data_IF_678595540216
#
_entry.id   IF_678595540216
#
_cell.length_a   1.000
_cell.length_b   1.000
_cell.length_c   1.000
_cell.angle_alpha   90.00
_cell.angle_beta   90.00
_cell.angle_gamma   90.00
#
_symmetry.space_group_name_H-M   'P 1'
#
loop_
_entity.id
_entity.type
_entity.pdbx_description
1 polymer ?
#
# COMPACT_ATOMS: atom_id res chain seq x y z
N UNK A 1 35.87 -17.26 -56.68
CA UNK A 1 36.95 -17.83 -55.68
C UNK A 1 37.12 -16.72 -54.95
N UNK A 2 37.27 -17.02 -53.82
CA UNK A 2 37.82 -17.93 -53.18
C UNK A 2 36.94 -18.03 -51.73
N UNK A 3 36.75 -19.09 -51.23
CA UNK A 3 35.95 -19.38 -49.55
C UNK A 3 37.49 -18.79 -48.56
N UNK A 4 37.08 -18.46 -47.25
CA UNK A 4 38.64 -18.38 -46.14
C UNK A 4 37.81 -18.51 -45.30
N UNK A 5 38.21 -19.80 -44.60
CA UNK A 5 37.70 -20.67 -43.25
C UNK A 5 37.95 -19.52 -41.85
N UNK A 6 37.16 -19.73 -41.06
CA UNK A 6 36.44 -20.00 -39.93
C UNK A 6 37.65 -20.59 -38.71
N UNK A 7 37.50 -19.88 -37.43
CA UNK A 7 38.16 -19.84 -36.29
C UNK A 7 37.35 -19.43 -35.27
N UNK A 8 36.96 -20.57 -34.15
CA UNK A 8 36.26 -20.66 -33.38
C UNK A 8 36.27 -19.84 -32.35
N UNK A 9 35.53 -19.19 -31.47
CA UNK A 9 35.79 -18.82 -29.99
C UNK A 9 34.41 -19.23 -29.27
N UNK A 10 34.12 -20.83 -28.50
CA UNK A 10 33.41 -20.60 -27.77
C UNK A 10 33.59 -19.77 -26.17
N UNK A 11 32.66 -19.17 -26.27
CA UNK A 11 32.30 -18.96 -24.75
C UNK A 11 30.89 -18.54 -23.85
N UNK A 12 30.45 -19.86 -23.52
CA UNK A 12 29.00 -20.02 -23.00
C UNK A 12 29.85 -19.56 -21.71
N UNK A 13 28.54 -18.39 -21.18
CA UNK A 13 28.46 -18.24 -19.63
C UNK A 13 27.44 -17.47 -19.50
N UNK A 14 26.62 -18.01 -18.71
CA UNK A 14 24.80 -17.93 -18.73
C UNK A 14 25.12 -16.26 -17.93
N UNK A 15 23.98 -15.47 -18.16
CA UNK A 15 23.31 -14.94 -17.56
C UNK A 15 21.92 -14.39 -17.52
N UNK A 16 21.04 -15.63 -17.65
CA UNK A 16 19.46 -15.44 -17.75
C UNK A 16 18.87 -15.17 -16.48
N UNK A 17 19.11 -13.56 -16.72
CA UNK A 17 18.39 -12.97 -15.41
C UNK A 17 17.47 -11.81 -15.78
N UNK A 18 16.13 -11.82 -16.93
CA UNK A 18 15.14 -12.11 -15.86
C UNK A 18 14.64 -10.65 -15.90
N UNK A 19 14.77 -9.24 -16.57
CA UNK A 19 13.97 -8.05 -16.79
C UNK A 19 12.94 -8.09 -17.47
N UNK A 20 11.84 -8.73 -16.48
CA UNK A 20 10.43 -8.41 -16.73
C UNK A 20 10.09 -7.80 -15.59
N UNK A 21 9.96 -6.22 -15.47
CA UNK A 21 9.77 -5.45 -14.64
C UNK A 21 9.28 -4.15 -15.78
N UNK A 22 8.96 -4.10 -16.52
CA UNK A 22 8.21 -2.66 -17.00
C UNK A 22 6.72 -2.96 -17.77
N UNK A 23 5.58 -3.26 -16.60
CA UNK A 23 4.66 -3.16 -17.47
C UNK A 23 3.52 -2.53 -16.10
N UNK A 24 4.24 -1.66 -15.18
CA UNK A 24 3.25 -1.11 -14.10
C UNK A 24 3.21 0.05 -13.62
N UNK A 25 3.13 1.41 -15.04
CA UNK A 25 3.14 2.31 -15.19
C UNK A 25 1.80 3.11 -15.82
N UNK A 26 1.01 2.52 -15.66
CA UNK A 26 -0.26 3.05 -16.50
C UNK A 26 -1.14 2.94 -15.47
N UNK A 27 -1.28 2.77 -13.97
CA UNK A 27 -2.01 3.19 -13.17
C UNK A 27 -2.46 3.95 -12.37
N UNK A 28 -1.76 5.24 -12.81
CA UNK A 28 -1.90 6.32 -12.57
C UNK A 28 -3.45 7.24 -12.85
N UNK A 29 -4.36 6.77 -13.44
CA UNK A 29 -5.32 7.18 -14.05
C UNK A 29 -6.67 5.87 -13.68
N UNK A 30 -7.15 5.72 -12.24
CA UNK A 30 -8.32 5.01 -12.30
C UNK A 30 -9.31 5.82 -12.94
N UNK A 31 -9.97 4.94 -13.72
CA UNK A 31 -11.08 5.00 -14.79
C UNK A 31 -12.70 4.42 -13.98
N UNK A 32 -13.40 5.01 -14.03
CA UNK A 32 -15.10 4.22 -13.31
C UNK A 32 -14.96 3.16 -14.67
N UNK A 33 -14.89 3.16 -15.91
CA UNK A 33 -15.11 2.34 -16.88
C UNK A 33 -14.53 0.93 -16.54
N UNK A 34 -13.15 1.27 -16.15
CA UNK A 34 -11.81 -0.28 -15.65
C UNK A 34 -12.18 -0.84 -14.66
N UNK A 35 -13.76 -1.17 -13.86
CA UNK A 35 -13.80 -1.23 -12.70
C UNK A 35 -14.45 -2.03 -13.01
N UNK A 36 -13.96 -3.23 -13.93
CA UNK A 36 -14.48 -4.92 -14.17
C UNK A 36 -13.01 -5.59 -14.50
N UNK A 37 -12.13 -4.75 -14.98
CA UNK A 37 -10.87 -4.73 -15.61
C UNK A 37 -9.71 -5.48 -14.25
N UNK A 38 -10.09 -4.24 -13.64
CA UNK A 38 -9.61 -4.39 -11.71
C UNK A 38 -9.72 -4.66 -11.27
N UNK A 39 -10.97 -5.24 -11.28
CA UNK A 39 -11.59 -6.32 -10.23
C UNK A 39 -10.94 -7.48 -10.43
N UNK A 40 -10.58 -8.16 -11.75
CA UNK A 40 -10.09 -9.28 -12.31
C UNK A 40 -8.45 -9.41 -11.68
N UNK A 41 -7.61 -7.84 -12.02
CA UNK A 41 -6.36 -7.78 -11.39
C UNK A 41 -6.75 -7.87 -9.92
N UNK A 42 -7.62 -7.30 -8.98
CA UNK A 42 -7.82 -7.48 -7.64
C UNK A 42 -7.69 -8.71 -7.14
N UNK A 43 -8.62 -9.60 -7.74
CA UNK A 43 -8.60 -11.26 -7.31
C UNK A 43 -7.42 -11.63 -7.25
N UNK A 44 -6.67 -11.18 -8.38
CA UNK A 44 -5.19 -12.14 -8.42
C UNK A 44 -4.41 -11.82 -8.29
N UNK A 45 -3.92 -10.04 -7.28
CA UNK A 45 -3.15 -9.49 -6.86
C UNK A 45 -3.31 -9.56 -5.18
N UNK A 46 -4.36 -9.95 -4.81
CA UNK A 46 -4.71 -10.13 -3.26
C UNK A 46 -4.99 -11.61 -3.40
N UNK A 47 -4.82 -12.27 -4.00
CA UNK A 47 -5.36 -13.77 -3.91
C UNK A 47 -6.63 -14.06 -3.37
N UNK A 48 -7.72 -13.56 -4.12
CA UNK A 48 -8.88 -13.70 -3.22
C UNK A 48 -9.67 -14.95 -3.92
N UNK A 49 -10.31 -15.33 -3.18
CA UNK A 49 -11.58 -16.47 -3.05
C UNK A 49 -12.19 -16.22 -2.89
N UNK A 50 -13.73 -16.34 -4.25
CA UNK A 50 -15.15 -16.02 -3.72
C UNK A 50 -15.66 -17.51 -4.40
N UNK A 51 -17.09 -18.23 -3.48
CA UNK A 51 -18.38 -18.89 -4.07
C UNK A 51 -18.80 -17.88 -5.15
N UNK A 52 -19.35 -18.40 -5.79
CA UNK A 52 -20.80 -18.10 -6.90
C UNK A 52 -21.09 -16.86 -6.49
N UNK A 53 -21.94 -17.15 -5.04
CA UNK A 53 -23.04 -15.96 -4.40
C UNK A 53 -22.06 -14.89 -4.11
N UNK A 54 -20.82 -14.82 -3.65
CA UNK A 54 -19.95 -13.85 -3.14
C UNK A 54 -19.58 -13.33 -4.09
N UNK A 55 -19.02 -13.89 -5.12
CA UNK A 55 -18.20 -13.09 -6.42
C UNK A 55 -18.97 -11.67 -6.51
N UNK A 56 -20.51 -12.23 -7.02
CA UNK A 56 -20.88 -11.15 -7.65
C UNK A 56 -21.27 -9.88 -6.65
N UNK A 57 -21.44 -10.43 -5.21
CA UNK A 57 -21.16 -9.07 -3.83
C UNK A 57 -20.22 -8.41 -3.91
N UNK A 58 -19.11 -9.46 -3.71
CA UNK A 58 -17.90 -8.78 -3.79
C UNK A 58 -17.44 -7.71 -5.58
N UNK A 59 -17.73 -8.32 -5.97
CA UNK A 59 -18.10 -7.27 -7.15
C UNK A 59 -18.68 -5.90 -6.96
N UNK A 60 -19.95 -5.74 -6.78
CA UNK A 60 -20.49 -4.51 -6.33
C UNK A 60 -19.89 -3.97 -5.17
N UNK A 61 -19.51 -4.26 -4.41
CA UNK A 61 -18.90 -3.68 -3.49
C UNK A 61 -17.33 -2.69 -3.88
N UNK A 62 -16.43 -3.01 -4.52
CA UNK A 62 -15.28 -3.13 -5.45
C UNK A 62 -15.73 -2.27 -6.36
N UNK A 63 -17.06 -2.58 -7.37
CA UNK A 63 -16.79 -1.36 -8.21
C UNK A 63 -17.14 -0.07 -7.30
N UNK A 64 -18.06 -0.07 -6.35
CA UNK A 64 -18.10 1.06 -5.45
C UNK A 64 -17.07 2.21 -5.24
N UNK A 65 -16.47 0.95 -4.09
CA UNK A 65 -14.99 1.46 -3.80
C UNK A 65 -13.98 2.13 -4.59
N UNK A 66 -14.10 1.63 -5.90
CA UNK A 66 -13.21 1.77 -6.95
C UNK A 66 -13.84 3.38 -7.09
N UNK A 67 -14.86 3.68 -7.65
CA UNK A 67 -15.33 4.75 -8.28
C UNK A 67 -14.98 5.79 -7.07
N UNK A 68 -15.21 5.40 -5.51
CA UNK A 68 -14.41 5.87 -4.66
C UNK A 68 -13.33 7.11 -4.74
N UNK A 69 -12.81 6.09 -4.89
CA UNK A 69 -11.26 6.19 -5.34
C UNK A 69 -11.37 6.82 -6.14
N UNK A 70 -11.35 7.10 -6.88
CA UNK A 70 -11.33 8.04 -8.83
C UNK A 70 -11.88 9.12 -8.15
N UNK A 71 -12.96 9.54 -7.67
CA UNK A 71 -13.57 10.69 -7.07
C UNK A 71 -12.82 11.62 -6.29
N UNK A 72 -12.12 10.73 -5.21
CA UNK A 72 -10.98 11.32 -3.96
C UNK A 72 -10.14 11.67 -4.30
N UNK A 73 -9.42 10.52 -6.07
CA UNK A 73 -8.20 11.43 -6.60
C UNK A 73 -8.65 12.67 -7.30
N UNK A 74 -9.43 12.98 -8.02
CA UNK A 74 -9.86 13.99 -8.76
C UNK A 74 -9.74 15.67 -7.84
N UNK A 75 -10.70 14.72 -6.58
CA UNK A 75 -10.45 15.83 -5.48
C UNK A 75 -9.61 16.33 -4.80
N UNK A 76 -8.32 15.48 -4.73
CA UNK A 76 -7.76 16.01 -4.32
C UNK A 76 -6.35 16.25 -5.13
N UNK A 77 -6.30 16.28 -6.66
CA UNK A 77 -6.39 16.98 -7.33
C UNK A 77 -6.15 18.66 -7.24
N UNK A 78 -7.45 18.39 -7.63
CA UNK A 78 -8.06 20.03 -7.68
C UNK A 78 -7.77 20.80 -6.55
N UNK A 79 -7.22 20.18 -5.11
CA UNK A 79 -7.47 20.98 -3.79
C UNK A 79 -5.82 21.39 -3.67
N UNK A 80 -4.89 20.80 -4.39
CA UNK A 80 -3.73 20.34 -4.49
C UNK A 80 -2.89 19.37 -3.28
N UNK A 81 -3.35 18.46 -3.24
CA UNK A 81 -3.34 17.23 -2.52
C UNK A 81 -2.65 16.50 -3.33
N UNK A 82 -1.77 15.90 -2.27
CA UNK A 82 -0.79 14.72 -3.05
C UNK A 82 -1.68 13.38 -3.05
N UNK A 83 -2.21 12.88 -2.40
CA UNK A 83 -2.82 11.57 -1.87
C UNK A 83 -3.54 10.91 -3.13
N UNK A 84 -3.04 10.10 -3.86
CA UNK A 84 -3.32 9.04 -4.42
C UNK A 84 -4.08 7.62 -4.12
N UNK A 85 -4.99 7.45 -4.07
CA UNK A 85 -6.32 6.39 -4.06
C UNK A 85 -5.65 5.06 -5.30
N UNK A 86 -5.67 4.34 -5.13
CA UNK A 86 -5.69 2.59 -5.80
C UNK A 86 -5.64 1.57 -5.62
N UNK A 87 -5.17 0.61 -6.05
CA UNK A 87 -5.35 -1.13 -5.70
C UNK A 87 -5.33 -1.24 -3.88
N UNK A 88 -6.19 -1.21 -3.55
CA UNK A 88 -5.92 -1.90 -1.68
C UNK A 88 -6.98 -2.92 -1.36
N UNK A 89 -6.08 -4.10 -0.98
CA UNK A 89 -6.70 -5.22 -0.26
C UNK A 89 -8.07 -5.35 0.18
N UNK A 90 -8.66 -3.71 0.64
CA UNK A 90 -9.91 -3.91 1.70
C UNK A 90 -11.14 -3.17 0.24
N UNK A 91 -10.70 -3.27 -0.78
CA UNK A 91 -11.54 -3.10 -2.24
C UNK A 91 -13.14 -3.52 -2.40
N UNK A 92 -12.92 -4.86 -1.60
CA UNK A 92 -14.21 -5.66 -1.66
C UNK A 92 -15.09 -6.12 -0.30
N UNK A 93 -14.56 -4.93 0.44
CA UNK A 93 -15.32 -4.61 1.96
C UNK A 93 -16.31 -3.45 2.01
N UNK A 94 -17.12 -3.62 2.68
CA UNK A 94 -17.85 -1.98 3.24
C UNK A 94 -17.45 -1.51 4.38
N UNK A 95 -17.32 -0.28 4.66
CA UNK A 95 -16.91 0.26 5.83
C UNK A 95 -16.93 -0.37 7.44
N UNK A 96 -18.16 -0.70 7.22
CA UNK A 96 -19.13 -1.67 8.66
C UNK A 96 -18.11 -3.31 8.78
N UNK A 97 -17.95 -3.44 7.84
CA UNK A 97 -17.19 -4.87 7.67
C UNK A 97 -15.64 -4.43 7.46
N UNK A 98 -14.88 -3.46 7.10
CA UNK A 98 -13.73 -2.77 7.92
C UNK A 98 -13.70 -2.72 9.05
N UNK A 99 -14.79 -1.85 9.72
CA UNK A 99 -14.42 -1.10 10.88
C UNK A 99 -14.84 -2.68 12.04
N UNK A 100 -15.58 -3.46 12.21
CA UNK A 100 -15.92 -4.97 12.71
C UNK A 100 -14.64 -5.67 12.43
N UNK A 101 -13.64 -6.05 11.59
CA UNK A 101 -12.76 -6.43 10.89
C UNK A 101 -11.37 -5.96 11.90
N UNK A 102 -11.01 -4.30 11.23
CA UNK A 102 -9.69 -3.83 11.18
C UNK A 102 -9.68 -2.63 12.57
N UNK A 103 -10.83 -1.71 12.86
CA UNK A 103 -10.72 -1.32 14.29
C UNK A 103 -10.54 -1.94 15.53
N UNK A 104 -9.73 -1.68 16.40
CA UNK A 104 -9.96 -2.48 17.53
C UNK A 104 -11.19 -1.09 18.53
N UNK A 105 -12.03 -1.90 19.13
CA UNK A 105 -12.86 -1.32 20.51
C UNK A 105 -11.95 -0.43 21.09
N UNK A 106 -12.40 0.87 21.47
CA UNK A 106 -12.14 1.80 22.35
C UNK A 106 -12.79 1.19 23.22
N UNK A 107 -11.53 0.23 24.32
CA UNK A 107 -12.04 0.34 25.46
C UNK A 107 -11.24 1.15 26.03
N UNK A 108 -12.40 1.47 27.43
CA UNK A 108 -12.04 2.76 28.18
C UNK A 108 -11.17 1.95 29.06
N UNK A 109 -9.74 3.11 28.87
CA UNK A 109 -8.73 2.06 29.32
C UNK A 109 -8.51 2.15 31.21
N UNK A 110 -8.59 0.87 31.37
CA UNK A 110 -8.65 0.42 32.76
C UNK A 110 -7.14 0.46 33.38
N UNK A 111 -6.33 1.29 33.07
CA UNK A 111 -4.93 1.78 32.79
C UNK A 111 -5.25 2.84 34.24
N UNK A 112 -4.57 2.52 35.15
CA UNK A 112 -3.93 3.40 36.07
C UNK A 112 -3.23 4.19 35.37
N UNK A 113 -2.96 5.09 35.16
CA UNK A 113 -2.61 5.82 34.80
C UNK A 113 -1.05 6.26 35.40
N UNK A 114 -0.40 5.68 36.32
CA UNK A 114 0.28 5.30 37.14
C UNK A 114 1.36 6.92 37.08
N UNK A 115 1.52 7.25 35.65
CA UNK A 115 2.73 8.45 35.26
C UNK A 115 1.26 9.41 34.40
N UNK A 116 1.16 10.61 35.01
CA UNK A 116 0.07 11.18 33.97
C UNK A 116 1.61 12.26 33.69
N UNK A 117 1.86 12.42 32.39
CA UNK A 117 3.07 13.63 31.58
C UNK A 117 3.11 14.56 32.61
N UNK A 118 3.79 14.47 32.83
CA UNK A 118 4.23 15.76 34.14
C UNK A 118 5.58 17.08 33.25
N UNK A 119 5.00 17.22 32.17
CA UNK A 119 5.46 18.63 31.89
C UNK A 119 7.18 19.13 32.23
N UNK A 120 6.44 19.85 33.87
CA UNK A 120 7.41 19.99 34.92
C UNK A 120 8.68 18.75 34.72
N UNK A 121 8.61 17.83 34.44
CA UNK A 121 9.74 16.41 35.16
C UNK A 121 10.30 16.92 33.45
N UNK A 122 10.08 17.61 32.52
CA UNK A 122 11.18 17.78 31.45
C UNK A 122 12.41 17.97 32.46
N UNK A 123 14.08 17.65 32.14
CA UNK A 123 14.98 17.92 32.81
C UNK A 123 15.58 19.05 32.50
N UNK A 124 15.51 20.23 33.40
CA UNK A 124 16.13 21.87 32.85
C UNK A 124 17.16 22.24 32.43
N UNK A 125 17.98 20.79 32.92
CA UNK A 125 19.53 20.33 31.93
C UNK A 125 19.63 20.24 30.41
N UNK A 126 18.71 19.56 30.27
CA UNK A 126 18.06 18.84 28.56
C UNK A 126 17.00 19.92 28.08
N UNK A 127 17.51 20.86 28.41
CA UNK A 127 17.11 22.08 27.75
C UNK A 127 17.35 21.67 25.90
N UNK A 128 16.36 20.74 25.10
CA UNK A 128 15.68 20.25 24.13
C UNK A 128 15.61 21.57 23.14
N UNK A 129 16.83 21.68 22.22
CA UNK A 129 16.38 22.89 21.46
C UNK A 129 15.46 22.60 20.43
N UNK A 130 14.59 23.77 20.35
CA UNK A 130 13.73 23.60 19.30
C UNK A 130 13.34 21.94 18.44
N UNK A 131 12.49 21.35 18.29
CA UNK A 131 12.55 20.55 17.65
C UNK A 131 12.56 20.82 15.95
N UNK A 132 13.05 19.52 15.48
CA UNK A 132 13.53 19.74 14.29
C UNK A 132 12.01 19.94 13.31
N UNK A 133 11.99 21.05 12.14
CA UNK A 133 11.05 20.90 11.12
C UNK A 133 10.41 19.80 10.48
N UNK A 134 11.18 18.52 10.72
CA UNK A 134 11.06 17.48 9.47
C UNK A 134 11.77 16.05 10.54
N UNK A 135 11.63 15.22 11.27
CA UNK A 135 12.02 14.06 11.81
C UNK A 135 11.33 12.95 11.38
N UNK A 136 12.19 11.69 11.34
CA UNK A 136 11.52 10.36 11.17
C UNK A 136 12.59 9.22 12.03
N UNK A 137 12.12 8.78 13.16
CA UNK A 137 11.95 8.29 13.94
C UNK A 137 12.97 6.24 13.30
N UNK A 138 12.33 6.44 11.89
CA UNK A 138 12.69 5.29 10.93
C UNK A 138 14.22 5.33 10.25
N UNK A 139 14.45 6.36 10.27
CA UNK A 139 15.82 6.85 10.55
C UNK A 139 17.11 6.78 11.40
N UNK A 140 16.36 7.00 12.29
CA UNK A 140 17.37 6.64 13.46
C UNK A 140 16.98 4.77 14.08
N UNK A 141 16.70 4.49 12.72
CA UNK A 141 16.47 2.87 13.55
C UNK A 141 15.34 2.21 14.21
N UNK A 142 14.89 3.49 14.56
CA UNK A 142 13.76 2.84 15.97
C UNK A 142 12.31 2.17 15.47
N UNK A 143 11.97 2.43 14.59
CA UNK A 143 11.20 1.18 13.38
C UNK A 143 11.23 -0.13 13.12
N UNK A 144 10.46 -0.98 13.73
CA UNK A 144 10.56 -2.16 13.39
C UNK A 144 9.88 -2.14 11.87
N UNK A 145 10.01 -3.51 10.79
CA UNK A 145 9.04 -3.58 9.67
C UNK A 145 7.90 -3.56 9.91
N UNK A 146 6.95 -2.76 8.40
CA UNK A 146 5.69 -3.01 8.63
C UNK A 146 5.36 -4.17 9.36
N UNK A 147 4.30 -4.10 9.86
CA UNK A 147 3.22 -5.81 10.26
C UNK A 147 1.63 -5.40 9.14
N UNK A 148 1.37 -6.50 8.97
CA UNK A 148 0.19 -6.72 8.71
C UNK A 148 -0.68 -7.36 9.97
N UNK A 149 -2.01 -6.65 10.58
CA UNK A 149 -2.42 -6.98 11.17
C UNK A 149 -3.51 -8.37 11.60
N UNK A 150 -3.47 -8.86 10.21
CA UNK A 150 -4.28 -9.98 10.21
C UNK A 150 -3.15 -10.82 9.51
N UNK A 151 -1.75 -11.41 10.07
CA UNK A 151 -1.11 -12.44 10.60
C UNK A 151 -1.13 -12.43 12.32
#
# INVERSE_FOLDING_TARGET
MARLVLLAAIAVASAVVGLAAAHDINDLALKPADADFQFGRFVMKYNKTYTSDEMEVARAKFQTNWRNAVEMNAKHMMNGGEAVFGLSPFLDMTTEEFASKYLMEVRPSEVEVDEVFDASRADADNAVGGADDSFNWCDQGKCTPIKNQEQ
#
